data_IF_647470709248
#
_entry.id   IF_647470709248
#
_cell.length_a   1.000
_cell.length_b   1.000
_cell.length_c   1.000
_cell.angle_alpha   90.00
_cell.angle_beta   90.00
_cell.angle_gamma   90.00
#
_symmetry.space_group_name_H-M   'P 1'
#
loop_
_entity.id
_entity.type
_entity.pdbx_description
1 polymer ?
#
# COMPACT_ATOMS: atom_id res chain seq x y z
N UNK A 1 -54.25 -14.32 -2.12
CA UNK A 1 -52.56 -14.57 -2.34
C UNK A 1 -51.46 -13.37 -2.22
N UNK A 2 -51.09 -13.91 -1.09
CA UNK A 2 -49.96 -13.12 -0.31
C UNK A 2 -48.57 -13.14 -1.02
N UNK A 3 -48.12 -11.51 -1.00
CA UNK A 3 -46.94 -11.66 -1.60
C UNK A 3 -45.52 -11.66 -1.01
N UNK A 4 -44.86 -12.92 -0.55
CA UNK A 4 -44.16 -12.72 0.36
C UNK A 4 -42.84 -11.59 -0.02
N UNK A 5 -42.77 -10.73 1.01
CA UNK A 5 -41.69 -9.83 0.60
C UNK A 5 -40.46 -10.15 1.10
N UNK A 6 -39.64 -10.57 0.31
CA UNK A 6 -38.59 -11.25 0.65
C UNK A 6 -37.77 -10.54 1.72
N UNK A 7 -37.78 -11.04 2.54
CA UNK A 7 -36.95 -9.50 3.80
C UNK A 7 -35.63 -9.83 3.75
N UNK A 8 -34.49 -8.91 2.80
CA UNK A 8 -33.36 -9.09 3.13
C UNK A 8 -32.61 -7.30 3.12
N UNK A 9 -32.91 -7.08 4.25
CA UNK A 9 -32.20 -5.40 4.80
C UNK A 9 -30.75 -5.46 3.84
N UNK A 10 -30.21 -4.46 4.22
CA UNK A 10 -28.61 -3.79 3.48
C UNK A 10 -28.01 -4.91 3.84
N UNK A 11 -26.99 -6.01 3.10
CA UNK A 11 -26.40 -6.88 3.69
C UNK A 11 -24.89 -5.77 3.60
N UNK A 12 -24.34 -6.10 5.26
CA UNK A 12 -23.15 -5.36 6.11
C UNK A 12 -22.22 -5.70 4.94
N UNK A 13 -22.21 -5.13 3.46
CA UNK A 13 -20.76 -5.29 2.53
C UNK A 13 -19.65 -6.25 3.35
N UNK A 14 -19.45 -7.27 2.95
CA UNK A 14 -18.18 -7.79 3.31
C UNK A 14 -16.77 -7.49 3.19
N UNK A 15 -15.76 -7.52 4.06
CA UNK A 15 -14.84 -6.97 3.45
C UNK A 15 -13.92 -7.83 3.33
N UNK A 16 -13.15 -8.10 2.45
CA UNK A 16 -12.62 -9.22 1.68
C UNK A 16 -10.91 -9.40 2.38
N UNK A 17 -10.41 -10.34 2.75
CA UNK A 17 -8.80 -10.33 3.07
C UNK A 17 -8.28 -10.26 2.00
N UNK A 18 -6.64 -9.66 1.58
CA UNK A 18 -6.23 -10.20 0.69
C UNK A 18 -6.00 -11.55 0.36
N UNK A 19 -6.14 -12.15 1.02
CA UNK A 19 -5.99 -13.46 0.30
C UNK A 19 -7.32 -14.37 -0.53
N UNK A 20 -8.49 -13.45 0.25
CA UNK A 20 -10.31 -13.48 -0.57
C UNK A 20 -9.64 -13.03 -1.58
N UNK A 21 -9.27 -11.73 -2.10
CA UNK A 21 -9.31 -10.65 -3.23
C UNK A 21 -7.98 -11.70 -4.06
N UNK A 22 -7.40 -12.53 -3.63
CA UNK A 22 -6.03 -13.02 -4.62
C UNK A 22 -6.75 -14.37 -5.16
N UNK A 23 -7.67 -14.84 -4.30
CA UNK A 23 -8.42 -15.88 -4.90
C UNK A 23 -9.69 -15.47 -5.47
N UNK A 24 -10.64 -14.34 -5.54
CA UNK A 24 -11.25 -13.65 -6.74
C UNK A 24 -10.38 -13.34 -7.77
N UNK A 25 -9.22 -13.17 -7.97
CA UNK A 25 -8.92 -12.89 -9.11
C UNK A 25 -8.45 -13.83 -9.59
N UNK A 26 -7.99 -15.32 -9.12
CA UNK A 26 -7.39 -16.48 -9.84
C UNK A 26 -8.90 -17.21 -10.43
N UNK A 27 -9.76 -17.11 -9.56
CA UNK A 27 -11.12 -17.88 -10.56
C UNK A 27 -11.27 -16.76 -11.30
N UNK A 28 -11.46 -15.44 -11.56
CA UNK A 28 -11.60 -14.50 -13.25
C UNK A 28 -10.50 -15.24 -13.91
N UNK A 29 -9.04 -15.14 -13.55
CA UNK A 29 -8.50 -15.77 -14.61
C UNK A 29 -8.24 -17.12 -15.15
N UNK A 30 -8.60 -17.96 -14.93
CA UNK A 30 -9.33 -19.03 -15.10
C UNK A 30 -10.68 -19.10 -16.30
N UNK A 31 -11.14 -18.07 -16.12
CA UNK A 31 -12.47 -17.86 -17.11
C UNK A 31 -13.53 -18.50 -16.83
N UNK A 32 -13.56 -19.41 -15.65
CA UNK A 32 -14.64 -20.53 -15.36
C UNK A 32 -15.79 -19.75 -14.66
N UNK A 33 -15.70 -18.59 -14.14
CA UNK A 33 -16.35 -17.86 -13.54
C UNK A 33 -16.47 -16.17 -14.05
N UNK A 34 -18.04 -15.86 -14.39
CA UNK A 34 -17.84 -14.51 -14.76
C UNK A 34 -17.65 -13.41 -13.83
N UNK A 35 -17.70 -12.35 -13.66
CA UNK A 35 -17.42 -10.97 -12.62
C UNK A 35 -19.02 -11.47 -11.84
N UNK A 36 -20.21 -11.58 -12.77
CA UNK A 36 -21.22 -11.60 -11.89
C UNK A 36 -21.64 -12.60 -10.39
N UNK A 37 -20.96 -13.93 -10.97
CA UNK A 37 -21.44 -15.00 -10.57
C UNK A 37 -19.94 -15.42 -9.56
N UNK A 38 -18.84 -14.44 -9.75
CA UNK A 38 -17.60 -14.46 -8.52
C UNK A 38 -18.39 -13.56 -7.06
N UNK A 39 -19.09 -12.18 -7.88
CA UNK A 39 -19.66 -11.04 -7.05
C UNK A 39 -20.45 -11.50 -6.19
N UNK A 40 -21.43 -12.71 -6.68
CA UNK A 40 -22.91 -13.64 -5.78
C UNK A 40 -21.94 -14.94 -4.91
N UNK A 41 -21.26 -14.94 -5.75
CA UNK A 41 -20.64 -16.15 -4.28
C UNK A 41 -19.72 -15.45 -3.29
N UNK A 42 -18.82 -14.44 -3.27
CA UNK A 42 -18.12 -13.50 -2.53
C UNK A 42 -19.11 -12.72 -1.40
N UNK A 43 -19.87 -12.20 -2.32
CA UNK A 43 -21.20 -11.56 -1.70
C UNK A 43 -20.75 -10.14 -1.23
N UNK A 44 -20.08 -9.48 -2.53
CA UNK A 44 -19.44 -8.30 -2.87
C UNK A 44 -20.20 -7.89 -3.97
N UNK A 45 -20.11 -6.75 -4.24
CA UNK A 45 -20.85 -5.63 -5.52
C UNK A 45 -20.15 -6.22 -6.52
N UNK A 46 -20.32 -6.11 -7.74
CA UNK A 46 -19.07 -6.20 -8.78
C UNK A 46 -18.71 -5.48 -9.14
N UNK A 47 -18.93 -4.04 -8.86
CA UNK A 47 -17.71 -2.97 -8.72
C UNK A 47 -16.49 -3.31 -7.87
N UNK A 48 -16.41 -3.73 -6.87
CA UNK A 48 -15.57 -4.82 -6.31
C UNK A 48 -14.97 -5.94 -6.40
N UNK A 49 -14.98 -6.80 -7.63
CA UNK A 49 -14.96 -7.40 -8.16
C UNK A 49 -13.81 -6.70 -9.12
N UNK A 50 -14.63 -6.08 -9.97
CA UNK A 50 -13.65 -5.14 -11.05
C UNK A 50 -12.60 -4.62 -11.01
N UNK A 51 -12.38 -3.74 -8.87
CA UNK A 51 -11.34 -2.99 -8.95
C UNK A 51 -10.18 -4.27 -8.25
N UNK A 52 -10.92 -5.37 -7.68
CA UNK A 52 -9.74 -6.36 -7.98
C UNK A 52 -9.14 -6.70 -8.93
N UNK A 53 -9.63 -7.19 -10.05
CA UNK A 53 -9.35 -7.23 -11.46
C UNK A 53 -8.17 -6.41 -11.45
N UNK A 54 -8.25 -5.29 -11.45
CA UNK A 54 -7.32 -3.80 -11.92
C UNK A 54 -6.25 -3.63 -10.98
N UNK A 55 -6.35 -3.53 -9.63
CA UNK A 55 -5.29 -3.64 -8.86
C UNK A 55 -4.38 -4.66 -8.75
N UNK A 56 -4.86 -6.03 -8.44
CA UNK A 56 -3.99 -7.65 -8.80
C UNK A 56 -3.48 -7.29 -10.35
N UNK A 57 -3.56 -6.93 -11.61
CA UNK A 57 -3.28 -6.99 -12.53
C UNK A 57 -1.91 -5.82 -12.33
N UNK A 58 -2.23 -4.65 -12.10
CA UNK A 58 -1.78 -3.53 -11.88
C UNK A 58 0.12 -3.53 -10.80
N UNK A 59 -0.59 -4.19 -9.46
CA UNK A 59 0.56 -5.03 -8.54
C UNK A 59 1.40 -6.33 -9.28
N UNK A 60 0.53 -6.93 -9.96
CA UNK A 60 1.47 -8.53 -10.73
C UNK A 60 2.19 -7.71 -11.44
N UNK A 61 1.89 -7.02 -12.79
CA UNK A 61 2.57 -5.86 -13.93
C UNK A 61 3.93 -5.48 -12.99
N UNK A 62 3.93 -4.61 -12.06
CA UNK A 62 4.53 -3.44 -11.08
C UNK A 62 5.78 -4.40 -10.77
N UNK A 63 5.55 -5.40 -9.39
CA UNK A 63 6.23 -6.84 -9.03
C UNK A 63 7.03 -7.79 -10.14
N UNK A 64 6.53 -7.44 -11.34
CA UNK A 64 6.80 -8.37 -12.65
C UNK A 64 8.16 -7.20 -13.05
N UNK A 65 8.23 -5.97 -13.60
CA UNK A 65 8.94 -5.47 -14.02
C UNK A 65 9.90 -5.37 -13.29
N UNK A 66 9.64 -4.97 -11.53
CA UNK A 66 10.76 -4.88 -10.80
C UNK A 66 11.34 -6.31 -10.56
N UNK A 67 11.09 -7.35 -10.75
CA UNK A 67 12.06 -8.62 -10.89
C UNK A 67 12.69 -9.13 -11.58
N UNK A 68 13.91 -8.78 -11.58
CA UNK A 68 15.05 -9.12 -12.28
C UNK A 68 15.84 -10.66 -12.03
N UNK A 69 15.33 -11.63 -12.41
CA UNK A 69 15.98 -12.72 -12.66
C UNK A 69 17.43 -12.88 -12.54
N UNK A 70 18.40 -13.56 -11.97
CA UNK A 70 19.88 -13.16 -11.52
C UNK A 70 20.31 -11.88 -10.68
N UNK A 71 19.35 -10.56 -10.37
CA UNK A 71 20.03 -9.65 -9.84
C UNK A 71 19.40 -10.20 -8.59
N UNK A 72 20.34 -10.42 -7.53
CA UNK A 72 19.82 -10.40 -6.05
C UNK A 72 19.12 -9.43 -5.50
N UNK A 73 17.53 -9.68 -5.09
CA UNK A 73 16.77 -8.68 -4.61
C UNK A 73 18.15 -8.17 -3.55
N UNK A 74 18.42 -6.50 -4.01
CA UNK A 74 19.43 -6.36 -2.61
C UNK A 74 18.50 -5.65 -1.77
N UNK A 75 18.93 -6.71 -0.60
CA UNK A 75 18.51 -6.72 0.80
C UNK A 75 18.27 -5.34 1.47
N UNK A 76 16.88 -5.04 0.95
CA UNK A 76 16.79 -3.95 1.32
C UNK A 76 17.76 -2.30 0.94
N UNK A 77 18.33 -2.10 -0.19
CA UNK A 77 19.97 -1.60 -0.39
C UNK A 77 20.54 -0.94 0.68
N UNK A 78 21.24 -1.91 1.33
CA UNK A 78 21.60 -1.73 2.35
C UNK A 78 22.38 -0.14 2.56
N UNK A 79 23.05 0.07 1.36
CA UNK A 79 23.43 1.39 0.84
C UNK A 79 22.20 2.49 1.02
N UNK A 80 21.41 2.32 0.61
CA UNK A 80 19.76 3.69 0.99
C UNK A 80 19.57 3.57 2.71
N UNK A 81 19.57 2.31 3.61
CA UNK A 81 19.78 2.10 4.67
C UNK A 81 20.95 3.09 5.26
N UNK A 82 22.08 2.92 4.95
CA UNK A 82 23.30 3.33 5.76
C UNK A 82 22.80 4.56 5.29
N UNK A 83 22.54 5.44 3.73
CA UNK A 83 22.57 6.77 3.60
C UNK A 83 21.19 7.09 4.54
N UNK A 84 20.72 6.65 4.80
CA UNK A 84 19.21 7.28 5.80
C UNK A 84 19.81 7.27 7.39
N UNK A 85 21.12 6.45 7.82
CA UNK A 85 21.15 6.82 9.03
C UNK A 85 22.51 7.74 9.11
N UNK A 86 22.85 7.95 7.69
CA UNK A 86 23.74 9.25 8.00
C UNK A 86 23.48 10.28 8.10
N UNK A 87 22.44 10.90 6.84
CA UNK A 87 21.90 11.72 7.22
C UNK A 87 20.70 11.84 8.52
N UNK A 88 19.84 11.05 9.02
CA UNK A 88 19.91 11.51 10.49
C UNK A 88 20.87 12.26 11.45
N UNK A 89 21.85 11.26 11.33
CA UNK A 89 23.66 12.05 12.09
C UNK A 89 23.92 13.00 11.91
N UNK A 90 23.71 13.31 10.47
CA UNK A 90 24.21 15.08 10.10
C UNK A 90 23.46 16.04 10.15
N UNK A 91 21.74 15.32 10.15
CA UNK A 91 20.89 16.42 10.74
C UNK A 91 20.94 16.83 11.98
N UNK A 92 21.26 15.66 13.27
CA UNK A 92 21.50 16.37 14.26
C UNK A 92 22.70 17.13 14.57
N UNK A 93 23.67 17.00 13.57
CA UNK A 93 24.79 17.96 13.91
C UNK A 93 24.60 19.46 12.93
N UNK A 94 23.64 19.57 12.38
CA UNK A 94 23.64 20.84 11.93
C UNK A 94 22.66 21.29 12.82
N UNK A 95 21.60 20.85 13.72
CA UNK A 95 20.45 21.39 14.83
C UNK A 95 21.51 21.89 15.85
N UNK A 96 22.86 21.16 16.50
CA UNK A 96 23.47 21.62 17.18
C UNK A 96 24.26 22.88 16.99
N UNK A 97 25.01 22.83 16.15
CA UNK A 97 25.74 23.89 15.15
C UNK A 97 24.75 25.35 15.18
N UNK A 98 23.12 24.91 14.27
CA UNK A 98 22.46 26.15 14.31
C UNK A 98 21.77 27.01 16.20
N UNK A 99 21.83 26.39 17.08
CA UNK A 99 22.21 26.71 17.99
C UNK A 99 23.14 27.10 18.77
N UNK A 100 24.23 26.70 18.76
CA UNK A 100 25.47 27.50 18.42
C UNK A 100 25.21 29.08 17.87
N UNK A 101 25.28 28.56 16.42
CA UNK A 101 25.52 30.25 15.91
C UNK A 101 24.09 30.61 16.47
N UNK A 102 23.07 30.60 16.95
CA UNK A 102 22.18 31.51 17.57
C UNK A 102 22.62 32.09 19.13
N UNK A 103 23.52 31.49 19.71
CA UNK A 103 23.96 31.76 21.25
C UNK A 103 25.37 32.81 20.15
N UNK A 104 25.96 32.59 19.56
CA UNK A 104 27.36 33.22 19.54
C UNK A 104 26.33 34.67 18.77
N UNK A 105 25.24 34.73 17.63
CA UNK A 105 25.06 35.66 17.26
C UNK A 105 24.27 36.80 18.17
N UNK A 106 23.80 36.22 19.07
CA UNK A 106 22.88 36.95 20.27
C UNK A 106 24.44 37.42 21.34
N UNK A 107 25.41 37.13 21.73
CA UNK A 107 26.84 37.59 22.10
C UNK A 107 27.13 38.42 21.49
N UNK A 108 27.18 38.77 20.01
CA UNK A 108 27.92 39.68 18.80
C UNK A 108 26.65 41.02 18.77
N UNK A 109 25.67 40.64 19.30
CA UNK A 109 24.73 41.71 19.30
C UNK A 109 24.10 42.37 20.67
N UNK A 110 24.82 41.71 21.89
CA UNK A 110 24.71 42.22 23.03
C UNK A 110 25.81 43.14 23.56
N UNK A 111 26.95 42.99 22.58
CA UNK A 111 28.28 43.64 22.86
C UNK A 111 28.94 43.59 23.90
N UNK A 112 28.75 42.50 24.43
CA UNK A 112 29.36 41.76 25.70
C UNK A 112 30.37 40.32 25.04
#
# INVERSE_FOLDING_TARGET
MAAVKDGRGPRRRKRLSAEEKLQVWLELLSGETSQRDAAERWGVDPTTIMRIRQVARAGALSALAQSRPGVRAAAEDAELVAARAEIARLAETVKEQAIELVVLRGKQRSGW
#
